data_IF_736585520229
#
_entry.id   IF_736585520229
#
_cell.length_a   1.000
_cell.length_b   1.000
_cell.length_c   1.000
_cell.angle_alpha   90.00
_cell.angle_beta   90.00
_cell.angle_gamma   90.00
#
_symmetry.space_group_name_H-M   'P 1'
#
loop_
_entity.id
_entity.type
_entity.pdbx_description
1 polymer ?
#
# COMPACT_ATOMS: atom_id res chain seq x y z
N UNK A 1 -12.73 -15.37 -19.81
CA UNK A 1 -13.56 -14.33 -19.12
C UNK A 1 -12.59 -13.57 -18.74
N UNK A 2 -12.89 -12.29 -18.56
CA UNK A 2 -11.63 -11.27 -17.96
C UNK A 2 -11.45 -11.42 -16.06
N UNK A 3 -10.51 -11.40 -15.79
CA UNK A 3 -10.11 -11.62 -14.20
C UNK A 3 -10.52 -10.30 -13.66
N UNK A 4 -11.47 -10.73 -12.72
CA UNK A 4 -11.61 -9.35 -11.62
C UNK A 4 -10.99 -8.56 -11.34
N UNK A 5 -9.57 -8.60 -11.21
CA UNK A 5 -8.68 -7.92 -10.92
C UNK A 5 -8.09 -6.98 -12.15
N UNK A 6 -8.10 -7.59 -13.59
CA UNK A 6 -7.94 -6.93 -14.56
C UNK A 6 -9.27 -5.60 -14.65
N UNK A 7 -10.23 -6.58 -14.67
CA UNK A 7 -11.72 -5.54 -14.87
C UNK A 7 -11.95 -3.87 -13.73
N UNK A 8 -11.17 -4.25 -12.47
CA UNK A 8 -10.71 -3.21 -11.51
C UNK A 8 -9.74 -2.12 -12.09
N UNK A 9 -8.21 -3.00 -12.48
CA UNK A 9 -7.62 -2.07 -12.80
C UNK A 9 -8.22 -1.17 -14.50
N UNK A 10 -8.78 -1.99 -15.37
CA UNK A 10 -9.20 -1.05 -16.27
C UNK A 10 -10.32 -0.11 -16.26
N UNK A 11 -11.39 -0.30 -15.01
CA UNK A 11 -12.55 0.44 -14.80
C UNK A 11 -11.79 1.82 -13.87
N UNK A 12 -10.96 1.59 -13.19
CA UNK A 12 -10.13 2.42 -12.38
C UNK A 12 -9.12 3.50 -13.02
N UNK A 13 -8.72 3.16 -13.97
CA UNK A 13 -7.20 3.27 -15.14
C UNK A 13 -6.91 4.78 -14.96
N UNK A 14 -7.89 5.77 -14.80
CA UNK A 14 -7.69 7.37 -14.88
C UNK A 14 -7.29 7.53 -13.29
N UNK A 15 -7.70 6.89 -12.31
CA UNK A 15 -7.28 7.01 -10.92
C UNK A 15 -5.75 6.24 -10.74
N UNK A 16 -6.02 5.08 -11.47
CA UNK A 16 -4.50 4.56 -11.74
C UNK A 16 -3.23 5.57 -12.39
N UNK A 17 -3.48 5.75 -13.37
CA UNK A 17 -2.97 6.29 -13.77
C UNK A 17 -2.34 7.82 -13.23
N UNK A 18 -3.36 8.57 -11.98
CA UNK A 18 -2.49 9.97 -11.90
C UNK A 18 -1.75 9.51 -9.97
N UNK A 19 -2.10 8.38 -9.80
CA UNK A 19 -0.96 7.75 -9.03
C UNK A 19 0.37 7.73 -9.36
N UNK A 20 0.32 6.73 -11.05
CA UNK A 20 1.97 6.16 -11.10
C UNK A 20 2.39 7.51 -11.77
N UNK A 21 1.54 8.74 -12.36
CA UNK A 21 2.38 9.80 -12.54
C UNK A 21 1.96 10.86 -11.34
N UNK A 22 1.92 10.38 -10.17
CA UNK A 22 2.06 11.50 -9.09
C UNK A 22 3.40 12.04 -8.75
N UNK A 23 3.31 13.67 -8.22
CA UNK A 23 4.46 13.91 -7.97
C UNK A 23 5.43 13.61 -7.33
N UNK A 24 4.88 12.77 -6.41
CA UNK A 24 5.90 11.84 -5.68
C UNK A 24 6.68 10.98 -5.90
N UNK A 25 6.10 9.96 -7.50
CA UNK A 25 7.09 9.54 -7.93
C UNK A 25 7.58 10.01 -8.99
N UNK A 26 7.48 10.77 -9.57
CA UNK A 26 8.16 11.29 -10.50
C UNK A 26 9.09 12.19 -9.99
N UNK A 27 9.29 12.59 -8.57
CA UNK A 27 10.13 13.16 -8.54
C UNK A 27 11.12 12.36 -7.75
N UNK A 28 10.93 10.94 -7.04
CA UNK A 28 11.80 10.05 -7.17
C UNK A 28 12.14 9.45 -8.48
N UNK A 29 11.74 9.17 -9.47
CA UNK A 29 11.87 8.93 -11.09
C UNK A 29 13.03 9.70 -11.55
N UNK A 30 13.39 11.24 -10.98
CA UNK A 30 14.13 12.12 -11.48
C UNK A 30 15.44 12.66 -10.36
N UNK A 31 15.27 11.41 -9.43
CA UNK A 31 16.24 11.82 -8.52
C UNK A 31 16.31 13.53 -7.96
N UNK A 32 14.91 13.80 -7.54
CA UNK A 32 14.87 15.20 -7.17
C UNK A 32 13.90 15.04 -5.90
N UNK A 33 13.45 14.06 -5.40
CA UNK A 33 12.71 13.84 -4.09
C UNK A 33 13.24 14.85 -3.30
N UNK A 34 12.47 15.97 -2.40
CA UNK A 34 13.20 16.78 -1.43
C UNK A 34 13.65 15.90 0.01
N UNK A 35 14.57 15.81 0.28
CA UNK A 35 14.80 15.35 1.78
C UNK A 35 13.52 15.35 2.92
N UNK A 36 13.34 16.75 3.26
CA UNK A 36 12.38 16.93 3.78
C UNK A 36 10.43 16.00 3.49
N UNK A 37 10.07 16.02 2.39
CA UNK A 37 9.35 14.84 1.59
C UNK A 37 9.59 13.73 1.82
N UNK A 38 10.59 13.35 1.75
CA UNK A 38 11.12 11.90 2.53
C UNK A 38 10.73 11.28 3.26
N UNK A 39 11.62 12.23 4.52
CA UNK A 39 11.52 12.22 5.81
C UNK A 39 10.25 12.23 6.57
N UNK A 40 9.29 13.00 5.79
CA UNK A 40 7.73 12.72 6.68
C UNK A 40 7.29 11.75 6.23
N UNK A 41 7.19 11.36 4.54
CA UNK A 41 6.71 10.29 3.94
C UNK A 41 7.37 9.08 4.70
N UNK A 42 8.36 8.98 5.21
CA UNK A 42 8.95 7.70 6.07
C UNK A 42 8.11 7.65 7.70
N UNK A 43 7.94 8.69 7.88
CA UNK A 43 6.92 8.78 9.14
C UNK A 43 5.87 8.07 9.31
N UNK A 44 4.85 8.53 7.99
CA UNK A 44 4.07 8.40 7.54
C UNK A 44 3.65 7.13 7.38
N UNK A 45 4.32 6.46 6.55
CA UNK A 45 4.48 4.76 6.24
C UNK A 45 4.89 4.21 7.24
N UNK A 46 5.95 4.66 8.25
CA UNK A 46 6.63 3.90 9.08
C UNK A 46 4.94 3.64 10.15
N UNK A 47 4.05 4.55 10.64
CA UNK A 47 3.19 4.81 11.19
C UNK A 47 1.83 3.65 10.90
N UNK A 48 1.75 4.03 8.97
CA UNK A 48 0.93 3.27 8.75
C UNK A 48 1.35 1.70 8.71
N UNK A 49 2.47 0.96 8.99
CA UNK A 49 2.99 -0.16 8.94
C UNK A 49 1.86 -0.29 9.94
N UNK A 50 1.72 -0.02 11.31
CA UNK A 50 1.37 -0.49 12.63
C UNK A 50 -0.07 -0.67 12.17
N UNK A 51 -0.77 0.08 11.37
CA UNK A 51 -2.03 0.23 11.25
C UNK A 51 -2.45 -1.39 9.69
N UNK A 52 -1.13 -1.17 9.04
CA UNK A 52 -1.14 -2.43 8.31
C UNK A 52 -0.92 -4.15 8.73
N UNK A 53 -0.52 -4.12 9.81
CA UNK A 53 -0.36 -5.39 10.92
C UNK A 53 -2.12 -5.43 11.46
N UNK A 54 -2.47 -4.07 12.02
CA UNK A 54 -3.55 -4.47 11.96
C UNK A 54 -4.96 -5.01 11.09
N UNK A 55 -5.27 -4.63 10.11
CA UNK A 55 -5.65 -5.06 8.81
C UNK A 55 -5.66 -5.98 8.19
N UNK A 56 -4.06 -6.88 8.19
CA UNK A 56 -3.84 -8.13 7.91
C UNK A 56 -4.15 -9.06 9.01
N UNK A 57 -4.10 -8.94 10.57
CA UNK A 57 -4.50 -9.71 11.60
C UNK A 57 -5.76 -9.76 11.38
N UNK A 58 -6.70 -8.73 11.15
CA UNK A 58 -8.21 -8.91 10.78
C UNK A 58 -9.02 -9.43 9.53
N UNK A 59 -7.71 -9.38 8.72
CA UNK A 59 -7.60 -10.50 7.81
C UNK A 59 -7.46 -12.04 7.72
N UNK A 60 -6.25 -12.51 8.55
CA UNK A 60 -6.33 -13.74 9.05
C UNK A 60 -7.84 -14.04 9.66
N UNK A 61 -8.42 -13.39 10.92
CA UNK A 61 -9.71 -14.10 11.60
C UNK A 61 -10.76 -13.87 10.78
N UNK A 62 -10.63 -13.14 9.50
CA UNK A 62 -11.82 -13.43 8.92
C UNK A 62 -11.60 -14.14 7.60
N UNK A 63 -10.77 -15.14 7.17
CA UNK A 63 -9.67 -15.67 6.29
C UNK A 63 -10.80 -16.63 6.50
N UNK A 64 -11.10 -17.47 4.88
CA UNK A 64 -11.96 -18.52 4.66
C UNK A 64 -11.61 -19.88 5.25
N UNK A 65 -10.38 -19.69 5.16
CA UNK A 65 -9.60 -21.48 5.35
C UNK A 65 -8.37 -20.95 5.67
N UNK A 66 -7.48 -22.43 6.34
CA UNK A 66 -5.97 -22.18 6.93
C UNK A 66 -4.51 -21.67 5.89
N UNK A 67 -5.15 -21.89 4.60
CA UNK A 67 -4.33 -21.85 3.40
C UNK A 67 -4.34 -20.64 3.73
N UNK A 68 -5.37 -19.16 3.33
CA UNK A 68 -5.40 -18.18 3.93
C UNK A 68 -5.22 -17.63 4.59
N UNK A 69 -5.10 -18.09 5.65
CA UNK A 69 -4.53 -17.54 7.30
C UNK A 69 -2.79 -17.61 7.42
N UNK A 70 -2.57 -19.18 6.93
CA UNK A 70 -1.14 -19.19 6.81
C UNK A 70 -0.02 -18.49 6.20
N UNK A 71 -1.29 -17.97 5.11
CA UNK A 71 -0.65 -16.59 4.30
C UNK A 71 -0.04 -15.40 4.84
N UNK A 72 -1.00 -14.92 5.24
CA UNK A 72 -1.17 -13.77 6.06
C UNK A 72 -0.60 -13.21 7.10
N UNK A 73 -0.24 -14.70 8.13
CA UNK A 73 0.18 -14.89 9.11
C UNK A 73 1.47 -14.86 8.12
N UNK A 74 2.79 -14.93 7.60
CA UNK A 74 3.38 -15.21 6.54
C UNK A 74 3.74 -13.56 6.72
N UNK A 75 2.80 -12.83 6.04
CA UNK A 75 2.92 -11.43 5.83
C UNK A 75 3.04 -10.58 6.98
N UNK A 76 2.39 -11.05 7.91
CA UNK A 76 2.79 -10.15 9.27
C UNK A 76 4.06 -10.46 9.74
N UNK A 77 4.54 -12.16 9.79
CA UNK A 77 6.07 -11.52 10.16
C UNK A 77 6.91 -11.08 9.53
N UNK A 78 6.70 -10.77 8.27
CA UNK A 78 7.40 -9.68 7.58
C UNK A 78 7.32 -8.00 8.04
N UNK A 79 6.21 -7.77 8.03
CA UNK A 79 5.64 -6.45 8.86
C UNK A 79 6.35 -6.17 10.12
N UNK A 80 5.99 -6.95 10.87
CA UNK A 80 6.72 -6.83 12.65
C UNK A 80 8.11 -6.98 12.82
N UNK A 81 8.49 -8.59 11.85
CA UNK A 81 10.29 -8.40 11.74
C UNK A 81 11.01 -7.90 10.95
N UNK A 82 10.95 -7.66 10.02
CA UNK A 82 11.54 -6.70 9.12
C UNK A 82 11.66 -5.39 9.05
N UNK A 83 9.73 -4.93 8.51
CA UNK A 83 9.37 -3.92 7.79
C UNK A 83 9.64 -2.65 9.25
N UNK A 84 8.94 -3.15 10.18
CA UNK A 84 9.02 -2.14 11.59
C UNK A 84 10.41 -1.75 11.75
N UNK A 85 11.25 -2.87 11.58
CA UNK A 85 12.62 -2.49 12.44
C UNK A 85 13.61 -1.84 11.06
N UNK A 86 13.27 -2.03 9.88
CA UNK A 86 13.97 -0.97 8.92
C UNK A 86 13.68 0.70 8.68
N UNK A 87 11.76 1.05 9.19
CA UNK A 87 11.55 1.87 9.57
C UNK A 87 12.56 2.77 11.04
N UNK A 88 12.15 1.92 11.79
CA UNK A 88 13.04 2.36 13.17
C UNK A 88 14.40 2.47 12.60
N UNK A 89 15.09 1.76 12.45
CA UNK A 89 16.35 1.49 11.72
C UNK A 89 16.85 3.66 11.12
N UNK A 90 16.36 2.95 9.79
CA UNK A 90 16.13 4.81 8.56
C UNK A 90 15.78 5.92 9.35
N UNK A 91 14.71 5.91 10.47
CA UNK A 91 14.42 7.13 11.13
C UNK A 91 15.81 7.69 12.10
N UNK A 92 16.30 6.71 12.93
CA UNK A 92 17.51 6.92 13.91
C UNK A 92 18.87 7.30 12.92
N UNK A 93 18.86 6.69 11.80
CA UNK A 93 20.40 7.17 11.25
C UNK A 93 20.15 8.08 10.24
N UNK A 94 18.50 8.89 9.95
CA UNK A 94 18.33 9.94 9.12
C UNK A 94 18.43 10.67 10.63
N UNK A 95 18.11 10.78 11.71
CA UNK A 95 18.13 11.75 13.00
C UNK A 95 16.50 11.98 13.27
N UNK A 96 15.47 11.81 11.88
CA UNK A 96 14.21 12.54 11.78
C UNK A 96 13.46 11.72 12.74
N UNK A 97 12.89 12.86 13.71
CA UNK A 97 11.97 12.60 14.99
C UNK A 97 10.54 12.51 14.42
N UNK A 98 9.98 11.66 14.82
CA UNK A 98 8.07 11.63 14.28
C UNK A 98 7.72 12.80 14.84
N UNK A 99 7.78 12.94 16.08
CA UNK A 99 7.16 14.04 16.37
C UNK A 99 7.09 15.79 15.86
N UNK A 100 8.28 15.81 14.76
CA UNK A 100 8.37 16.97 13.77
C UNK A 100 7.61 16.54 12.86
N UNK A 101 6.92 15.37 12.38
CA UNK A 101 6.37 15.43 11.27
C UNK A 101 4.71 14.23 11.78
N UNK A 102 3.65 15.53 12.47
CA UNK A 102 2.59 14.75 12.88
C UNK A 102 1.71 14.20 11.42
N UNK A 103 1.06 12.53 11.81
CA UNK A 103 0.24 12.36 10.97
C UNK A 103 -0.74 12.34 10.90
N UNK A 104 -1.62 13.86 11.34
CA UNK A 104 -2.79 14.10 11.98
C UNK A 104 -3.61 15.17 10.35
N UNK A 105 -2.46 15.05 9.50
CA UNK A 105 -2.93 15.90 8.15
C UNK A 105 -4.37 14.86 7.71
N UNK A 106 -5.02 15.54 6.60
CA UNK A 106 -6.58 15.15 6.17
C UNK A 106 -6.28 13.68 5.40
N UNK A 107 -5.32 14.03 4.45
CA UNK A 107 -4.93 13.13 3.51
C UNK A 107 -4.64 11.41 4.44
N UNK A 108 -3.39 11.70 5.18
CA UNK A 108 -3.06 10.57 6.14
C UNK A 108 -3.93 9.78 6.94
N UNK A 109 -4.61 10.42 7.94
CA UNK A 109 -6.23 10.02 8.65
C UNK A 109 -6.78 9.49 7.46
N UNK A 110 -7.34 9.77 6.26
CA UNK A 110 -8.62 9.74 5.37
C UNK A 110 -7.63 7.79 4.96
N UNK A 111 -6.66 7.96 4.35
CA UNK A 111 -6.08 6.69 4.36
C UNK A 111 -5.94 5.66 5.31
N UNK A 112 -5.43 6.09 6.78
CA UNK A 112 -4.91 5.27 7.49
C UNK A 112 -6.18 4.81 8.12
N UNK A 113 -7.28 5.88 8.39
CA UNK A 113 -8.21 5.62 9.24
C UNK A 113 -9.18 4.84 8.26
N UNK A 114 -9.69 5.12 7.23
CA UNK A 114 -10.48 4.78 6.08
C UNK A 114 -9.79 3.21 6.02
N UNK A 115 -8.96 2.43 5.71
CA UNK A 115 -8.38 1.74 5.58
C UNK A 115 -8.59 0.50 6.69
N UNK A 116 -8.56 1.14 8.29
CA UNK A 116 -8.69 0.22 9.06
C UNK A 116 -10.39 0.32 9.37
N UNK A 117 -10.66 1.17 9.35
CA UNK A 117 -12.46 0.89 9.43
C UNK A 117 -13.10 -0.38 8.52
N UNK A 118 -12.50 -0.03 6.93
CA UNK A 118 -13.08 -1.04 6.29
C UNK A 118 -12.42 -2.67 6.97
N UNK A 119 -11.27 -2.64 7.28
CA UNK A 119 -10.83 -4.12 7.94
C UNK A 119 -11.87 -4.26 9.27
N UNK A 120 -12.09 -3.44 9.85
CA UNK A 120 -13.11 -3.77 11.50
C UNK A 120 -14.39 -4.44 10.48
N UNK A 121 -15.03 -3.83 9.63
CA UNK A 121 -16.50 -2.98 9.82
C UNK A 121 -16.92 -4.62 8.32
N UNK A 122 -16.37 -4.20 7.73
CA UNK A 122 -15.84 -4.87 6.54
C UNK A 122 -16.16 -6.63 6.00
N UNK A 123 -15.86 -7.50 4.71
CA UNK A 123 -15.80 -8.36 4.62
C UNK A 123 -14.23 -9.29 4.73
N UNK A 124 -14.08 -10.32 4.45
CA UNK A 124 -12.50 -10.41 3.59
C UNK A 124 -12.35 -9.72 1.98
N UNK A 125 -13.30 -10.11 1.34
CA UNK A 125 -13.24 -9.60 0.04
C UNK A 125 -13.01 -8.34 0.25
N UNK A 126 -13.58 -7.55 1.19
CA UNK A 126 -13.24 -5.83 0.75
C UNK A 126 -11.44 -5.67 1.45
N UNK A 127 -11.17 -6.63 2.70
CA UNK A 127 -9.63 -6.60 3.05
C UNK A 127 -8.79 -7.12 2.11
N UNK A 128 -9.37 -8.00 1.40
CA UNK A 128 -7.95 -8.41 -0.07
C UNK A 128 -7.97 -7.32 -1.25
N UNK A 129 -9.26 -6.60 -1.35
CA UNK A 129 -9.47 -5.49 -2.56
C UNK A 129 -8.41 -4.15 -1.90
N UNK A 130 -8.46 -3.84 -0.64
CA UNK A 130 -7.89 -2.60 -0.01
C UNK A 130 -6.57 -3.29 -0.24
N UNK A 131 -5.91 -4.17 -0.05
CA UNK A 131 -4.51 -4.73 -0.02
C UNK A 131 -4.28 -4.58 -1.19
N UNK A 132 -4.82 -5.60 -1.99
CA UNK A 132 -4.49 -5.29 -3.67
C UNK A 132 -4.43 -3.92 -4.34
N UNK A 133 -5.78 -2.99 -3.81
CA UNK A 133 -5.27 -1.65 -4.42
C UNK A 133 -3.72 -1.30 -3.85
N UNK A 134 -3.66 -1.56 -3.04
CA UNK A 134 -2.48 -0.54 -2.52
C UNK A 134 -1.07 -1.48 -2.67
N UNK A 135 -0.76 -2.44 -2.45
CA UNK A 135 0.48 -3.61 -2.47
C UNK A 135 1.10 -3.41 -4.45
N UNK A 136 -0.45 -3.80 -5.18
CA UNK A 136 -0.22 -3.94 -6.74
C UNK A 136 0.01 -2.51 -7.01
N UNK A 137 -0.35 -1.40 -6.94
CA UNK A 137 0.63 0.01 -6.89
C UNK A 137 1.87 0.31 -7.03
N UNK A 138 1.66 0.19 -5.22
CA UNK A 138 3.45 0.22 -5.26
C UNK A 138 4.11 -0.35 -5.66
N UNK A 139 3.91 -1.79 -5.70
CA UNK A 139 4.89 -2.82 -7.10
C UNK A 139 4.93 -2.08 -8.08
N UNK A 140 4.38 -1.71 -9.02
CA UNK A 140 4.03 -1.41 -9.90
C UNK A 140 5.32 -0.23 -10.44
N UNK A 141 4.75 1.29 -9.57
CA UNK A 141 5.43 2.13 -9.48
C UNK A 141 6.90 2.05 -9.23
N UNK A 142 7.25 1.02 -8.19
CA UNK A 142 8.68 1.32 -7.72
C UNK A 142 9.22 -0.02 -8.29
N UNK A 143 8.74 -1.00 -9.23
CA UNK A 143 9.62 -1.56 -10.11
C UNK A 143 9.64 -0.83 -10.95
N UNK A 144 9.07 -0.04 -11.76
CA UNK A 144 9.31 1.28 -12.84
C UNK A 144 10.92 2.66 -12.55
N UNK A 145 10.05 2.49 -11.56
CA UNK A 145 11.88 3.72 -11.03
C UNK A 145 12.83 2.96 -10.32
N UNK A 146 12.70 2.03 -9.81
CA UNK A 146 13.85 1.18 -9.73
C UNK A 146 15.00 0.70 -10.68
N UNK A 147 14.78 1.36 -11.66
CA UNK A 147 15.75 1.21 -12.99
C UNK A 147 16.32 2.24 -13.25
N UNK A 148 15.76 3.48 -12.66
CA UNK A 148 16.65 4.75 -12.45
C UNK A 148 17.22 4.75 -11.14
N UNK A 149 18.83 5.96 -11.68
CA UNK A 149 19.31 5.87 -10.28
C UNK A 149 18.56 6.82 -9.11
N UNK A 150 19.04 6.30 -7.93
CA UNK A 150 18.41 7.53 -6.70
C UNK A 150 20.09 7.72 -5.78
N UNK A 151 20.53 8.88 -5.66
CA UNK A 151 21.44 9.78 -5.24
C UNK A 151 21.25 9.23 -3.50
N UNK A 152 20.27 8.95 -2.68
CA UNK A 152 19.85 8.75 -1.53
C UNK A 152 19.41 7.37 -1.40
N UNK A 153 20.23 6.57 -0.67
CA UNK A 153 21.02 5.52 -0.49
C UNK A 153 19.41 4.84 0.10
N UNK A 154 19.02 5.54 1.18
CA UNK A 154 17.77 4.73 1.86
C UNK A 154 16.33 5.23 1.23
N UNK A 155 16.27 5.75 0.21
CA UNK A 155 15.42 6.17 -0.76
C UNK A 155 15.21 5.32 -1.92
N UNK A 156 16.61 4.62 -2.34
CA UNK A 156 16.69 3.56 -2.89
C UNK A 156 16.37 2.11 -2.39
N UNK A 157 16.70 2.17 -1.44
CA UNK A 157 16.47 1.03 -0.73
C UNK A 157 14.75 0.55 -0.23
N UNK A 158 14.28 1.56 -0.29
CA UNK A 158 13.04 1.55 -0.04
C UNK A 158 12.25 1.39 -1.00
N UNK A 159 12.40 1.73 -2.24
CA UNK A 159 11.93 1.42 -3.67
C UNK A 159 12.19 0.34 -3.61
N UNK A 160 13.78 -0.30 -3.69
CA UNK A 160 14.27 -1.53 -4.00
C UNK A 160 13.15 -2.73 -3.08
N UNK A 161 13.17 -2.56 -1.89
CA UNK A 161 12.09 -3.33 -1.17
C UNK A 161 10.56 -3.59 -1.62
N UNK A 162 9.72 -2.36 -2.26
CA UNK A 162 8.65 -2.64 -2.94
C UNK A 162 9.17 -3.17 -4.64
N UNK A 163 10.02 -3.53 -4.99
CA UNK A 163 9.96 -3.84 -6.36
C UNK A 163 11.10 -5.09 -6.25
N UNK A 164 11.37 -5.75 -5.34
CA UNK A 164 11.61 -7.08 -4.65
C UNK A 164 10.85 -8.50 -4.99
N UNK A 165 11.73 -9.66 -5.35
CA UNK A 165 10.51 -10.42 -5.91
C UNK A 165 9.55 -10.86 -4.76
N UNK A 166 9.80 -10.97 -3.52
CA UNK A 166 9.19 -10.94 -2.32
C UNK A 166 7.65 -10.44 -2.26
N UNK A 167 7.95 -8.80 -2.42
CA UNK A 167 6.88 -8.04 -2.59
C UNK A 167 6.07 -8.31 -4.08
N UNK A 168 7.01 -8.16 -4.85
CA UNK A 168 5.69 -9.21 -5.98
C UNK A 168 4.80 -10.41 -6.10
N UNK A 169 5.64 -11.36 -4.88
CA UNK A 169 5.04 -12.62 -4.58
C UNK A 169 3.74 -12.06 -4.15
N UNK A 170 3.88 -11.14 -3.48
CA UNK A 170 2.59 -10.90 -2.27
C UNK A 170 1.84 -10.29 -3.04
N UNK A 171 2.24 -8.90 -3.97
CA UNK A 171 0.99 -8.24 -4.76
C UNK A 171 0.55 -9.41 -5.62
N UNK A 172 1.16 -10.47 -6.33
CA UNK A 172 0.33 -11.21 -7.22
C UNK A 172 -0.78 -12.16 -6.17
N UNK A 173 -0.39 -12.43 -4.63
CA UNK A 173 -0.82 -13.33 -4.61
C UNK A 173 -2.52 -12.78 -3.74
N UNK A 174 -2.05 -11.63 -3.35
CA UNK A 174 -3.70 -10.37 -3.49
C UNK A 174 -4.13 -10.55 -4.60
N UNK A 175 -4.19 -10.15 -5.52
CA UNK A 175 -3.88 -10.62 -6.99
C UNK A 175 -5.29 -11.53 -7.36
N UNK A 176 -4.26 -12.82 -7.23
CA UNK A 176 -5.31 -13.80 -6.98
C UNK A 176 -6.14 -14.62 -6.68
N UNK A 177 -6.14 -14.02 -4.73
CA UNK A 177 -6.83 -14.41 -3.82
C UNK A 177 -8.41 -13.31 -4.42
N UNK A 178 -8.11 -11.97 -4.97
CA UNK A 178 -9.06 -11.65 -5.26
C UNK A 178 -10.03 -11.94 -6.26
N UNK A 179 -9.41 -12.19 -7.25
CA UNK A 179 -9.80 -12.69 -8.36
C UNK A 179 -10.74 -14.01 -7.75
N UNK A 180 -10.13 -15.23 -7.01
CA UNK A 180 -10.66 -16.45 -6.65
C UNK A 180 -12.11 -15.94 -5.31
N UNK A 181 -11.87 -14.92 -4.73
CA UNK A 181 -12.66 -14.47 -4.23
C UNK A 181 -14.25 -13.99 -4.92
N UNK A 182 -14.00 -13.22 -6.02
CA UNK A 182 -15.10 -12.84 -6.99
C UNK A 182 -15.76 -13.66 -7.68
N UNK A 183 -15.09 -15.06 -7.41
CA UNK A 183 -15.95 -16.17 -8.63
C UNK A 183 -17.18 -16.47 -7.44
N UNK A 184 -17.47 -16.02 -6.03
CA UNK A 184 -18.68 -16.62 -5.55
C UNK A 184 -19.53 -15.25 -5.37
N UNK A 185 -18.82 -14.18 -5.57
CA UNK A 185 -19.96 -12.64 -5.50
C UNK A 185 -20.80 -12.55 -7.04
N UNK A 186 -21.81 -11.59 -6.84
CA UNK A 186 -22.67 -11.50 -7.68
C UNK A 186 -22.56 -9.71 -7.66
N UNK A 187 -23.12 -9.64 -8.88
CA UNK A 187 -22.32 -8.10 -9.70
C UNK A 187 -22.79 -7.04 -9.27
N UNK A 188 -23.55 -7.07 -8.07
CA UNK A 188 -23.89 -5.80 -7.14
C UNK A 188 -22.80 -5.81 -5.83
N UNK A 189 -22.02 -6.91 -5.70
CA UNK A 189 -20.38 -7.38 -4.79
C UNK A 189 -19.57 -7.09 -5.36
N UNK A 190 -19.57 -7.04 -6.61
CA UNK A 190 -18.25 -6.95 -7.26
C UNK A 190 -17.75 -5.58 -7.80
N UNK A 191 -19.26 -4.93 -7.75
CA UNK A 191 -19.49 -3.12 -8.26
C UNK A 191 -18.74 -2.75 -6.66
N UNK A 192 -19.43 -3.32 -5.34
CA UNK A 192 -19.49 -2.44 -3.91
C UNK A 192 -17.70 -2.74 -4.29
N UNK A 193 -17.10 -3.51 -4.52
CA UNK A 193 -15.62 -3.94 -4.50
C UNK A 193 -14.87 -3.03 -4.88
N UNK A 194 -15.15 -3.00 -6.84
CA UNK A 194 -14.74 -1.64 -7.83
C UNK A 194 -15.15 -0.44 -7.20
N UNK A 195 -16.31 -0.07 -6.18
CA UNK A 195 -15.85 0.93 -6.09
C UNK A 195 -14.93 1.36 -4.64
N UNK A 196 -14.62 0.03 -3.93
CA UNK A 196 -13.83 0.88 -2.67
C UNK A 196 -12.89 0.60 -3.08
N UNK A 197 -11.64 -0.29 -4.28
CA UNK A 197 -10.94 0.20 -4.72
C UNK A 197 -10.63 1.05 -5.52
N UNK A 198 -11.49 1.71 -6.19
CA UNK A 198 -11.48 3.56 -6.84
C UNK A 198 -10.99 4.26 -5.68
N UNK A 199 -11.57 3.99 -4.53
CA UNK A 199 -11.65 4.49 -2.75
C UNK A 199 -9.78 4.77 -2.70
N UNK A 200 -9.57 3.35 -2.67
CA UNK A 200 -8.41 3.30 -2.18
C UNK A 200 -7.43 3.91 -2.90
N UNK A 201 -7.25 4.02 -4.35
CA UNK A 201 -6.31 4.23 -4.94
C UNK A 201 -6.57 6.16 -4.94
N UNK A 202 -7.69 6.07 -4.74
CA UNK A 202 -7.36 7.91 -4.29
C UNK A 202 -6.97 8.18 -2.92
N UNK A 203 -7.23 7.22 -1.91
CA UNK A 203 -6.68 7.62 -0.68
C UNK A 203 -5.04 7.54 -0.56
N UNK A 204 -4.92 7.24 -1.64
CA UNK A 204 -2.75 6.87 -1.89
C UNK A 204 -2.76 8.23 -2.15
N UNK A 205 -3.49 8.26 -3.29
CA UNK A 205 -2.90 9.75 -4.10
C UNK A 205 -2.86 10.67 -3.11
N UNK A 206 -3.91 11.18 -1.83
CA UNK A 206 -4.14 11.78 -1.06
C UNK A 206 -3.02 12.14 0.31
N UNK A 207 -2.84 10.43 -0.25
CA UNK A 207 -1.57 10.26 1.10
C UNK A 207 -0.28 10.48 1.01
N UNK A 208 0.32 10.59 -0.71
CA UNK A 208 1.14 11.01 -0.83
C UNK A 208 1.28 12.28 -1.12
N UNK A 209 0.52 13.09 -1.62
CA UNK A 209 0.27 14.59 -1.60
C UNK A 209 0.71 15.09 -0.32
N UNK A 210 -0.37 14.37 0.99
CA UNK A 210 0.51 14.99 1.84
C UNK A 210 1.93 15.14 2.86
N UNK A 211 2.31 14.59 2.29
CA UNK A 211 3.76 14.49 2.39
C UNK A 211 4.63 15.61 1.75
N UNK A 212 4.14 16.34 1.12
CA UNK A 212 4.09 17.78 0.41
C UNK A 212 3.67 18.92 0.93
N UNK A 213 2.37 18.90 1.85
CA UNK A 213 2.48 19.74 2.63
C UNK A 213 3.11 20.01 4.06
N UNK A 214 3.56 21.86 4.29
CA UNK A 214 4.55 21.88 5.05
C UNK A 214 3.68 21.98 6.27
#
# INVERSE_FOLDING_TARGET
MEDFSERLLREHQQVWQAMQQHRFVVDIEQDRLPETVFNRYLVFEGNFVATAIAIFALGVSKAPDIRQQRWLIGVLNALVDTQIAWFEQVLAERRVNPVDYPDDRPGVRRFRDGMLRIAQEGSYEQIITLMFGAEWMYYCWCRRVSERPQSDADLRRWVEMHAEEEFYRQACWLKAELDRCAMALNESEKQALSALYGEVLQWEIDFHTAAYEA
#
